data_IF_723500942341
#
_entry.id   IF_723500942341
#
_cell.length_a   1.000
_cell.length_b   1.000
_cell.length_c   1.000
_cell.angle_alpha   90.00
_cell.angle_beta   90.00
_cell.angle_gamma   90.00
#
_symmetry.space_group_name_H-M   'P 1'
#
loop_
_entity.id
_entity.type
_entity.pdbx_description
1 polymer ?
#
# COMPACT_ATOMS: atom_id res chain seq x y z
N UNK A 1 14.55 -31.99 -11.69
CA UNK A 1 15.06 -30.68 -11.40
C UNK A 1 14.18 -29.48 -10.06
N UNK A 2 15.02 -29.89 -9.43
CA UNK A 2 14.84 -29.40 -8.04
C UNK A 2 14.70 -28.03 -7.93
N UNK A 3 13.99 -26.84 -8.45
CA UNK A 3 13.90 -25.37 -7.81
C UNK A 3 14.11 -25.15 -6.31
N UNK A 4 15.12 -24.82 -5.80
CA UNK A 4 15.17 -24.61 -4.54
C UNK A 4 15.45 -23.04 -4.55
N UNK A 5 14.28 -22.31 -3.40
CA UNK A 5 13.79 -20.96 -3.39
C UNK A 5 14.71 -21.03 -2.18
N UNK A 6 15.52 -20.26 -2.56
CA UNK A 6 16.95 -19.85 -1.28
C UNK A 6 16.16 -18.62 -0.23
N UNK A 7 15.54 -18.65 0.68
CA UNK A 7 14.83 -17.75 1.55
C UNK A 7 16.53 -17.21 1.78
N UNK A 8 16.71 -16.11 1.13
CA UNK A 8 17.98 -15.32 1.75
C UNK A 8 18.05 -14.73 3.01
N UNK A 9 17.68 -15.31 4.03
CA UNK A 9 17.50 -14.48 5.61
C UNK A 9 20.04 -14.11 5.30
N UNK A 10 19.99 -13.15 4.78
CA UNK A 10 21.22 -12.60 5.10
C UNK A 10 21.37 -11.90 6.34
N UNK A 11 22.46 -12.15 6.96
CA UNK A 11 22.77 -11.37 8.46
C UNK A 11 23.35 -10.23 7.95
N UNK A 12 22.81 -9.78 6.62
CA UNK A 12 23.13 -8.46 6.27
C UNK A 12 22.41 -7.18 7.12
N UNK A 13 23.37 -6.02 7.00
CA UNK A 13 22.92 -4.70 7.96
C UNK A 13 21.93 -4.29 6.91
N UNK A 14 20.71 -3.85 7.65
CA UNK A 14 19.71 -3.63 7.60
C UNK A 14 19.66 -2.45 6.19
N UNK A 15 19.14 -2.87 4.93
CA UNK A 15 19.08 -1.75 4.02
C UNK A 15 17.88 -0.45 4.27
N UNK A 16 18.56 0.55 5.13
CA UNK A 16 17.92 2.04 5.48
C UNK A 16 17.06 2.61 4.41
N UNK A 17 17.90 2.57 3.07
CA UNK A 17 16.97 3.22 1.79
C UNK A 17 15.49 2.33 1.73
N UNK A 18 15.64 0.94 1.10
CA UNK A 18 14.76 0.10 1.19
C UNK A 18 13.68 0.17 2.08
N UNK A 19 13.86 0.12 3.82
CA UNK A 19 13.05 0.08 4.12
C UNK A 19 12.08 0.90 4.60
N UNK A 20 12.96 2.61 4.39
CA UNK A 20 12.44 4.04 4.24
C UNK A 20 11.50 4.01 2.94
N UNK A 21 11.92 3.53 2.05
CA UNK A 21 10.76 3.59 0.69
C UNK A 21 10.07 2.56 1.02
N UNK A 22 9.75 1.74 1.59
CA UNK A 22 8.86 0.18 2.25
C UNK A 22 7.68 0.81 2.98
N UNK A 23 8.01 1.53 4.08
CA UNK A 23 6.96 2.55 5.31
C UNK A 23 6.96 3.59 4.22
N UNK A 24 7.38 4.58 3.84
CA UNK A 24 7.16 5.47 2.82
C UNK A 24 6.07 5.61 2.00
N UNK A 25 5.67 5.06 1.21
CA UNK A 25 4.78 4.32 0.39
C UNK A 25 3.54 3.99 0.98
N UNK A 26 3.90 2.98 2.04
CA UNK A 26 2.80 2.47 3.05
C UNK A 26 2.00 3.77 3.14
N UNK A 27 2.60 4.72 3.99
CA UNK A 27 2.20 5.84 4.87
C UNK A 27 1.57 6.55 3.42
N UNK A 28 2.12 7.05 2.15
CA UNK A 28 1.76 7.85 1.63
C UNK A 28 0.26 7.50 1.52
N UNK A 29 -0.01 5.74 0.63
CA UNK A 29 -1.04 5.43 0.13
C UNK A 29 -2.25 5.63 0.83
N UNK A 30 -2.04 5.40 2.43
CA UNK A 30 -2.75 5.66 3.51
C UNK A 30 -3.47 6.82 3.68
N UNK A 31 -2.54 8.00 3.62
CA UNK A 31 -2.82 8.86 3.78
C UNK A 31 -3.99 9.41 2.74
N UNK A 32 -3.42 9.37 1.52
CA UNK A 32 -4.23 8.99 0.23
C UNK A 32 -6.11 8.82 0.69
N UNK A 33 -5.65 7.57 1.24
CA UNK A 33 -7.17 7.03 1.12
C UNK A 33 -7.82 7.60 2.33
N UNK A 34 -6.94 8.24 3.27
CA UNK A 34 -7.74 9.33 4.54
C UNK A 34 -8.29 10.62 3.94
N UNK A 35 -7.72 11.18 2.94
CA UNK A 35 -7.77 12.38 2.31
C UNK A 35 -8.91 12.19 1.28
N UNK A 36 -9.13 11.26 0.71
CA UNK A 36 -10.14 11.13 0.02
C UNK A 36 -11.90 10.58 0.73
N UNK A 37 -11.39 9.91 1.84
CA UNK A 37 -12.53 9.84 2.95
C UNK A 37 -12.96 11.66 3.48
N UNK A 38 -12.14 11.87 3.74
CA UNK A 38 -12.26 13.25 4.84
C UNK A 38 -12.91 14.59 3.27
N UNK A 39 -12.31 14.21 2.09
CA UNK A 39 -12.72 14.86 0.97
C UNK A 39 -14.48 14.88 1.13
N UNK A 40 -14.75 13.51 0.88
CA UNK A 40 -15.77 12.62 0.30
C UNK A 40 -17.12 13.12 1.21
N UNK A 41 -16.52 12.91 2.74
CA UNK A 41 -17.59 13.00 3.89
C UNK A 41 -17.84 14.83 3.95
N UNK A 42 -17.14 15.65 3.58
CA UNK A 42 -17.00 17.16 3.85
C UNK A 42 -17.91 17.60 2.22
N UNK A 43 -18.11 16.92 1.60
CA UNK A 43 -18.84 17.09 0.33
C UNK A 43 -20.13 16.71 0.45
N UNK A 44 -20.64 15.67 0.84
CA UNK A 44 -21.83 15.23 1.19
C UNK A 44 -21.90 16.09 2.47
N UNK A 45 -21.36 16.62 3.80
CA UNK A 45 -21.77 17.39 4.53
C UNK A 45 -22.36 18.77 4.15
N UNK A 46 -21.61 19.23 2.68
CA UNK A 46 -22.17 20.60 2.55
C UNK A 46 -23.15 20.47 1.55
N UNK A 47 -23.02 19.58 0.78
CA UNK A 47 -24.23 19.01 0.37
C UNK A 47 -25.47 19.11 0.60
N UNK A 48 -25.65 18.15 1.46
CA UNK A 48 -26.68 17.78 2.43
C UNK A 48 -27.38 18.56 3.48
N UNK A 49 -26.57 20.03 3.67
CA UNK A 49 -27.06 21.36 4.30
C UNK A 49 -29.08 21.68 4.11
N UNK A 50 -29.44 21.71 3.54
CA UNK A 50 -30.55 22.26 2.55
C UNK A 50 -31.50 20.53 2.05
N UNK A 51 -30.61 19.15 2.61
CA UNK A 51 -31.39 17.78 2.25
C UNK A 51 -32.45 17.51 3.30
N UNK A 52 -33.30 16.93 3.24
CA UNK A 52 -34.63 16.48 3.98
C UNK A 52 -33.68 15.20 4.59
N UNK A 53 -34.68 14.94 6.01
CA UNK A 53 -34.11 13.93 6.91
C UNK A 53 -34.23 12.47 5.82
N UNK A 54 -34.57 11.83 5.44
CA UNK A 54 -34.54 10.51 4.53
C UNK A 54 -33.50 10.81 3.18
N UNK A 55 -33.66 11.90 2.60
CA UNK A 55 -32.24 12.17 1.63
C UNK A 55 -30.98 11.52 2.47
N UNK A 56 -30.46 12.42 3.47
CA UNK A 56 -29.45 12.64 4.22
C UNK A 56 -29.16 10.88 4.69
N UNK A 57 -30.11 10.35 4.85
CA UNK A 57 -29.86 8.44 5.36
C UNK A 57 -29.42 7.85 4.39
N UNK A 58 -30.16 8.51 3.21
CA UNK A 58 -30.01 7.30 1.75
C UNK A 58 -28.60 7.93 1.21
N UNK A 59 -28.21 9.27 1.30
CA UNK A 59 -26.98 9.70 0.90
C UNK A 59 -25.39 9.34 1.72
N UNK A 60 -25.52 9.18 3.07
CA UNK A 60 -24.82 8.65 4.15
C UNK A 60 -24.72 6.86 3.92
N UNK A 61 -25.65 6.29 3.20
CA UNK A 61 -25.16 5.23 2.84
C UNK A 61 -24.78 4.88 1.35
N UNK A 62 -24.73 5.51 0.58
CA UNK A 62 -24.43 5.67 -0.72
C UNK A 62 -22.98 5.73 -0.83
N UNK A 63 -22.46 6.89 0.25
CA UNK A 63 -21.15 7.45 0.85
C UNK A 63 -20.54 5.88 1.17
N UNK A 64 -21.20 5.52 2.44
CA UNK A 64 -20.39 4.47 2.95
C UNK A 64 -19.82 3.33 1.92
N UNK A 65 -21.07 3.00 1.04
CA UNK A 65 -20.41 1.92 0.14
C UNK A 65 -19.47 2.48 -0.97
N UNK A 66 -19.71 3.51 -1.44
CA UNK A 66 -18.75 4.07 -2.22
C UNK A 66 -17.18 4.06 -1.90
N UNK A 67 -17.07 4.50 -0.11
CA UNK A 67 -15.83 4.43 0.46
C UNK A 67 -15.39 2.53 0.83
N UNK A 68 -16.53 1.92 0.71
CA UNK A 68 -16.34 0.46 0.79
C UNK A 68 -15.80 -0.06 -0.41
N UNK A 69 -16.41 0.55 -1.92
CA UNK A 69 -15.75 -0.05 -2.59
C UNK A 69 -14.21 0.77 -3.11
N UNK A 70 -14.48 1.90 -2.51
CA UNK A 70 -12.56 2.16 -3.16
C UNK A 70 -11.37 1.79 -1.83
N UNK A 71 -11.95 1.64 -0.51
CA UNK A 71 -11.13 1.08 0.24
C UNK A 71 -10.76 -0.51 0.40
N UNK A 72 -11.60 -1.21 -0.01
CA UNK A 72 -11.86 -2.69 0.19
C UNK A 72 -10.83 -3.59 -1.10
N UNK A 73 -10.74 -2.79 -2.09
CA UNK A 73 -9.82 -3.00 -3.37
C UNK A 73 -8.49 -2.87 -3.07
N UNK A 74 -8.22 -1.61 -2.51
CA UNK A 74 -7.31 -1.10 -2.43
C UNK A 74 -6.74 -1.84 -0.79
N UNK A 75 -7.11 -2.46 0.26
CA UNK A 75 -6.70 -3.16 0.91
C UNK A 75 -6.51 -4.55 0.85
N UNK A 76 -6.86 -4.79 -0.12
CA UNK A 76 -6.80 -6.63 -0.09
C UNK A 76 -5.83 -6.67 -1.30
N UNK A 77 -6.13 -5.78 -3.01
CA UNK A 77 -5.34 -6.40 -3.78
C UNK A 77 -4.25 -5.43 -3.88
N UNK A 78 -3.96 -3.87 -4.04
CA UNK A 78 -3.07 -2.99 -4.34
C UNK A 78 -2.17 -3.03 -3.09
N UNK A 79 -2.39 -2.61 -1.61
CA UNK A 79 -1.24 -3.17 -0.94
C UNK A 79 -0.12 -3.90 -0.54
N UNK A 80 -1.06 -5.27 -0.83
CA UNK A 80 -0.09 -6.26 -1.06
C UNK A 80 0.58 -6.26 -2.10
N UNK A 81 -0.09 -6.16 -3.46
CA UNK A 81 0.86 -5.85 -4.51
C UNK A 81 1.98 -5.35 -4.42
N UNK A 82 1.94 -3.93 -4.07
CA UNK A 82 2.26 -2.89 -4.63
C UNK A 82 3.49 -3.54 -2.79
N UNK A 83 3.53 -3.79 -2.14
CA UNK A 83 4.23 -5.00 -1.02
C UNK A 83 5.34 -5.74 -1.55
N UNK A 84 4.47 -6.66 -2.33
CA UNK A 84 5.05 -7.51 -3.10
C UNK A 84 5.97 -7.19 -3.87
N UNK A 85 5.68 -6.10 -4.61
CA UNK A 85 6.91 -5.45 -5.97
C UNK A 85 7.65 -5.16 -5.80
N UNK A 86 7.72 -4.46 -4.03
CA UNK A 86 8.63 -3.71 -3.45
C UNK A 86 9.58 -4.85 -2.87
N UNK A 87 9.49 -6.18 -2.32
CA UNK A 87 10.36 -6.96 -1.82
C UNK A 87 10.85 -7.46 -3.04
N UNK A 88 10.42 -7.98 -4.11
CA UNK A 88 10.78 -8.71 -5.37
C UNK A 88 11.78 -7.57 -5.54
N UNK A 89 11.76 -6.37 -6.20
CA UNK A 89 12.93 -5.26 -6.23
C UNK A 89 13.59 -5.28 -5.29
N UNK A 90 13.70 -5.52 -4.02
CA UNK A 90 14.52 -5.66 -2.58
C UNK A 90 15.66 -6.66 -2.70
N UNK A 91 14.95 -7.75 -3.06
CA UNK A 91 15.50 -9.28 -3.36
C UNK A 91 16.32 -9.10 -4.65
N UNK A 92 16.02 -8.67 -5.57
CA UNK A 92 16.65 -8.72 -6.77
C UNK A 92 18.05 -7.64 -6.93
N UNK A 93 17.88 -6.42 -6.21
CA UNK A 93 19.13 -5.77 -5.66
C UNK A 93 19.96 -6.68 -5.00
N UNK A 94 19.84 -6.72 -3.44
CA UNK A 94 20.17 -7.28 -2.53
C UNK A 94 20.72 -8.68 -3.75
N UNK A 95 20.14 -9.88 -3.96
CA UNK A 95 20.67 -10.87 -5.06
C UNK A 95 21.82 -10.60 -5.83
N UNK A 96 21.68 -9.30 -6.62
CA UNK A 96 22.77 -8.77 -7.54
C UNK A 96 23.80 -8.28 -6.62
N UNK A 97 23.54 -7.81 -5.44
CA UNK A 97 24.58 -7.55 -4.37
C UNK A 97 25.95 -8.45 -3.99
N UNK A 98 24.83 -9.60 -3.44
CA UNK A 98 25.40 -10.78 -3.29
C UNK A 98 26.15 -11.83 -3.96
N UNK A 99 25.94 -12.20 -5.42
CA UNK A 99 26.37 -12.30 -6.93
C UNK A 99 27.69 -11.47 -7.14
N UNK A 100 27.56 -10.05 -7.05
CA UNK A 100 28.90 -9.28 -7.42
C UNK A 100 29.89 -9.67 -6.27
N UNK A 101 29.73 -9.68 -4.89
CA UNK A 101 30.52 -9.83 -3.71
C UNK A 101 30.98 -11.41 -3.85
N UNK A 102 30.62 -13.01 -4.29
CA UNK A 102 31.00 -14.08 -4.71
C UNK A 102 31.43 -13.54 -6.01
N UNK A 103 31.28 -12.81 -7.13
CA UNK A 103 32.60 -13.03 -8.16
C UNK A 103 33.58 -12.05 -7.73
N UNK A 104 33.93 -11.07 -6.73
CA UNK A 104 35.04 -10.28 -6.63
C UNK A 104 36.33 -11.33 -5.38
N UNK A 105 35.72 -12.56 -5.21
CA UNK A 105 36.46 -13.15 -4.49
C UNK A 105 37.31 -12.93 -3.18
N UNK A 106 36.95 -12.35 -1.90
CA UNK A 106 37.33 -12.68 -0.67
C UNK A 106 36.80 -13.80 0.24
#
# INVERSE_FOLDING_TARGET
KRKFTFLVISNTKINYPALIFGIGSALLSGFVILFMILQLIWEIKHGMAHASSSTKRYQKRAVFSLIMQGTVPNVIFVFPSVSMLSLFLYTMAAGAEEAARNQSGT
#
